data_IF_855339150186
#
_entry.id   IF_855339150186
#
_cell.length_a   1.000
_cell.length_b   1.000
_cell.length_c   1.000
_cell.angle_alpha   90.00
_cell.angle_beta   90.00
_cell.angle_gamma   90.00
#
_symmetry.space_group_name_H-M   'P 1'
#
loop_
_entity.id
_entity.type
_entity.pdbx_description
1 polymer ?
#
# COMPACT_ATOMS: atom_id res chain seq x y z
N UNK A 1 13.30 8.03 -8.05
CA UNK A 1 13.00 6.47 -7.97
C UNK A 1 12.44 6.66 -6.58
N UNK A 2 11.67 5.65 -6.47
CA UNK A 2 10.75 6.27 -4.94
C UNK A 2 10.65 4.19 -4.33
N UNK A 3 10.67 4.70 -2.58
CA UNK A 3 10.25 3.32 -2.08
C UNK A 3 9.17 3.47 -1.52
N UNK A 4 8.39 2.37 -1.74
CA UNK A 4 7.20 1.94 -1.27
C UNK A 4 6.86 0.90 -0.79
N UNK A 5 6.45 1.32 0.51
CA UNK A 5 5.71 0.50 1.86
C UNK A 5 4.51 0.17 1.54
N UNK A 6 4.49 -1.44 1.60
CA UNK A 6 3.08 -2.50 1.20
C UNK A 6 2.58 -2.75 2.95
N UNK A 7 1.35 -2.13 3.26
CA UNK A 7 0.71 -2.51 4.72
C UNK A 7 0.55 -4.26 3.82
N UNK A 8 0.33 -5.05 4.46
CA UNK A 8 -0.16 -6.68 4.32
C UNK A 8 -1.50 -6.20 4.02
N UNK A 9 -2.25 -5.58 4.67
CA UNK A 9 -3.72 -5.55 4.24
C UNK A 9 -3.99 -4.73 2.74
N UNK A 10 -3.22 -4.81 2.43
CA UNK A 10 -3.33 -3.96 0.48
C UNK A 10 -3.16 -4.66 -0.09
N UNK A 11 -2.69 -6.06 0.30
CA UNK A 11 -2.36 -7.67 -0.71
C UNK A 11 -3.75 -7.77 -1.09
N UNK A 12 -4.87 -7.78 0.34
CA UNK A 12 -6.07 -8.39 -0.15
C UNK A 12 -7.32 -7.43 -0.61
N UNK A 13 -8.36 -7.49 -1.25
CA UNK A 13 -9.35 -6.63 -1.45
C UNK A 13 -10.16 -7.21 -0.39
N UNK A 14 -10.81 -6.28 -0.17
CA UNK A 14 -12.73 -6.71 0.46
C UNK A 14 -13.83 -5.84 0.26
N UNK A 15 -14.76 -6.96 -0.34
CA UNK A 15 -15.57 -6.27 -1.35
C UNK A 15 -17.13 -6.32 -0.02
N UNK A 16 -17.28 -5.45 0.68
CA UNK A 16 -18.50 -5.61 0.90
C UNK A 16 -18.36 -5.87 2.88
N UNK A 17 -19.71 -5.49 3.85
CA UNK A 17 -19.40 -6.19 5.10
C UNK A 17 -19.51 -7.88 5.63
N UNK A 18 -18.66 -8.40 5.95
CA UNK A 18 -18.69 -9.54 6.25
C UNK A 18 -17.97 -10.56 5.38
N UNK A 19 -17.30 -10.06 4.07
CA UNK A 19 -16.75 -10.74 3.42
C UNK A 19 -15.17 -11.06 3.62
N UNK A 20 -14.60 -12.48 3.62
CA UNK A 20 -13.65 -13.06 4.13
C UNK A 20 -12.86 -12.22 2.67
N UNK A 21 -11.45 -11.42 3.36
CA UNK A 21 -10.08 -11.11 2.65
C UNK A 21 -9.81 -12.26 1.89
N UNK A 22 -10.06 -11.56 0.34
CA UNK A 22 -9.24 -12.56 -0.93
C UNK A 22 -8.10 -11.59 -1.02
N UNK A 23 -6.96 -12.73 -1.25
CA UNK A 23 -5.86 -11.48 -2.61
C UNK A 23 -6.49 -10.94 -3.54
N UNK A 24 -5.84 -9.83 -3.73
CA UNK A 24 -5.82 -9.09 -5.53
C UNK A 24 -4.98 -10.37 -6.17
N UNK A 25 -6.13 -10.75 -7.20
CA UNK A 25 -5.57 -11.85 -8.42
C UNK A 25 -4.85 -10.95 -9.30
N UNK A 26 -4.67 -9.21 -9.00
CA UNK A 26 -3.28 -8.61 -9.69
C UNK A 26 -2.45 -8.36 -8.69
N UNK A 27 -2.40 -8.61 -7.18
CA UNK A 27 -1.61 -8.16 -6.81
C UNK A 27 -0.42 -8.06 -7.07
N UNK A 28 0.06 -9.51 -7.13
CA UNK A 28 1.88 -9.84 -7.33
C UNK A 28 2.49 -8.94 -8.92
N UNK A 29 1.34 -9.21 -9.56
CA UNK A 29 1.76 -8.67 -10.90
C UNK A 29 1.96 -7.41 -10.80
N UNK A 30 1.22 -6.25 -10.42
CA UNK A 30 1.30 -5.18 -9.86
C UNK A 30 2.56 -4.55 -9.05
N UNK A 31 2.77 -5.73 -7.92
CA UNK A 31 4.04 -5.85 -7.42
C UNK A 31 5.51 -5.24 -8.42
N UNK A 32 5.61 -6.63 -9.33
CA UNK A 32 6.32 -6.85 -9.71
C UNK A 32 6.80 -4.95 -11.39
N UNK A 33 5.25 -5.18 -11.88
CA UNK A 33 5.36 -3.58 -12.51
C UNK A 33 5.74 -2.84 -11.97
N UNK A 34 6.04 -2.32 -10.68
CA UNK A 34 6.71 -1.10 -10.09
C UNK A 34 8.03 -1.45 -9.58
N UNK A 35 8.37 -2.50 -9.50
CA UNK A 35 9.59 -2.73 -9.41
C UNK A 35 10.89 -2.42 -10.78
N UNK A 36 9.99 -3.24 -12.02
CA UNK A 36 10.05 -2.97 -13.47
C UNK A 36 10.67 -1.29 -13.48
N UNK A 37 9.56 -0.61 -13.20
CA UNK A 37 9.52 0.66 -13.19
C UNK A 37 10.83 1.47 -12.18
N UNK A 38 11.96 0.88 -11.60
CA UNK A 38 12.67 1.03 -10.60
C UNK A 38 12.16 1.29 -9.31
N UNK A 39 10.88 1.33 -9.05
CA UNK A 39 10.98 1.56 -7.36
C UNK A 39 11.01 -0.46 -6.64
N UNK A 40 11.36 0.56 -5.25
CA UNK A 40 11.71 -0.34 -4.36
C UNK A 40 10.22 -0.63 -3.53
N UNK A 41 10.01 -2.02 -3.49
CA UNK A 41 8.67 -2.54 -2.51
C UNK A 41 9.61 -2.90 -1.33
N UNK A 42 8.62 -2.79 -0.52
CA UNK A 42 9.11 -3.12 0.89
C UNK A 42 8.02 -3.49 2.17
N UNK A 43 7.83 -4.77 2.57
CA UNK A 43 6.53 -4.85 3.07
C UNK A 43 6.87 -4.23 4.75
N UNK A 44 5.98 -3.25 5.74
CA UNK A 44 5.48 -2.82 6.80
C UNK A 44 5.02 -3.94 7.42
N UNK A 45 5.75 -5.05 8.11
CA UNK A 45 5.56 -6.10 9.09
C UNK A 45 5.01 -5.33 10.05
N UNK A 46 3.93 -5.29 10.69
CA UNK A 46 3.24 -4.93 11.80
C UNK A 46 3.00 -6.23 12.36
N UNK A 47 2.88 -6.16 13.51
CA UNK A 47 2.69 -7.99 13.94
C UNK A 47 1.20 -8.73 13.95
N UNK A 48 1.05 -9.19 13.34
CA UNK A 48 -0.40 -10.15 13.17
C UNK A 48 -1.09 -10.45 11.50
N UNK A 49 -0.36 -9.59 10.99
CA UNK A 49 -1.28 -10.21 9.43
C UNK A 49 -0.36 -10.66 8.30
N UNK A 50 -0.98 -12.03 8.71
CA UNK A 50 0.00 -12.68 7.03
C UNK A 50 -0.22 -12.42 5.88
N UNK A 51 1.30 -12.82 6.11
CA UNK A 51 1.97 -12.26 4.35
C UNK A 51 1.45 -13.57 3.60
N UNK A 52 0.79 -13.92 2.46
CA UNK A 52 0.90 -14.54 1.09
C UNK A 52 3.08 -14.84 1.19
N UNK A 53 2.80 -16.20 0.96
CA UNK A 53 4.25 -16.38 0.57
C UNK A 53 4.96 -16.04 -0.95
N UNK A 54 4.06 -15.43 -1.80
CA UNK A 54 4.35 -15.28 -2.91
C UNK A 54 4.91 -13.71 -2.92
N UNK A 55 4.62 -13.26 -1.61
CA UNK A 55 5.73 -11.77 -0.87
C UNK A 55 6.42 -12.04 -0.57
N UNK A 56 7.23 -13.05 0.07
CA UNK A 56 7.87 -13.77 1.21
C UNK A 56 9.56 -12.82 0.56
N UNK A 57 9.70 -12.92 -0.29
CA UNK A 57 10.94 -11.97 -0.72
C UNK A 57 10.71 -10.67 -0.10
N UNK A 58 10.05 -10.02 -0.33
CA UNK A 58 9.99 -8.25 -0.29
C UNK A 58 10.97 -8.41 0.99
N UNK A 59 11.41 -7.19 1.38
CA UNK A 59 12.29 -6.88 2.29
C UNK A 59 11.16 -6.54 2.97
N UNK A 60 12.03 -6.75 4.41
CA UNK A 60 10.73 -6.16 5.64
C UNK A 60 11.30 -5.07 6.77
N UNK A 61 9.87 -4.40 6.67
CA UNK A 61 10.47 -3.50 7.98
C UNK A 61 9.61 -3.50 9.15
N UNK A 62 9.86 -2.99 10.12
CA UNK A 62 9.08 -2.59 11.52
C UNK A 62 8.01 -1.13 11.17
N UNK A 63 8.94 -0.61 10.37
CA UNK A 63 8.40 1.19 10.39
C UNK A 63 8.80 1.33 9.00
N UNK A 64 8.05 2.45 8.24
CA UNK A 64 8.56 3.28 7.06
C UNK A 64 9.48 3.84 7.14
N UNK A 65 10.39 4.15 6.62
CA UNK A 65 11.28 5.49 6.17
C UNK A 65 11.05 6.78 5.75
N UNK A 66 10.74 7.52 6.01
CA UNK A 66 10.37 8.96 5.70
C UNK A 66 11.63 9.42 4.59
N UNK A 67 10.54 10.28 4.00
CA UNK A 67 11.80 10.88 2.84
C UNK A 67 11.31 11.59 1.43
N UNK A 68 11.57 12.28 0.49
CA UNK A 68 11.43 12.11 -0.56
C UNK A 68 10.84 10.76 -1.51
N UNK A 69 9.82 10.96 -2.01
CA UNK A 69 9.57 9.75 -2.81
C UNK A 69 9.35 8.69 -2.00
N UNK A 70 9.22 8.74 -0.49
CA UNK A 70 8.54 7.68 0.46
C UNK A 70 6.47 7.22 -0.14
N UNK A 71 6.08 6.34 -0.39
CA UNK A 71 5.27 5.84 -0.60
C UNK A 71 4.30 4.39 0.30
N UNK A 72 3.16 4.65 0.93
CA UNK A 72 2.68 4.03 2.12
C UNK A 72 1.09 3.56 1.38
N UNK A 73 1.00 2.35 0.55
CA UNK A 73 -0.17 1.28 0.42
C UNK A 73 -0.68 0.65 1.11
N UNK A 74 -2.02 1.16 1.85
CA UNK A 74 -2.94 0.33 2.91
C UNK A 74 -4.26 0.23 2.39
N UNK A 75 -4.66 -0.75 3.06
CA UNK A 75 -6.26 -1.34 3.10
C UNK A 75 -7.08 -0.75 4.47
N UNK A 76 -5.77 -0.23 4.93
CA UNK A 76 -5.90 0.45 6.68
C UNK A 76 -6.23 2.05 6.56
N UNK A 77 -7.73 2.55 6.98
CA UNK A 77 -7.58 3.85 6.68
C UNK A 77 -7.28 4.50 8.16
N UNK A 78 -6.94 4.12 9.25
CA UNK A 78 -6.28 4.29 10.22
C UNK A 78 -4.89 4.58 10.14
N UNK A 79 -4.58 4.04 8.73
CA UNK A 79 -2.96 4.33 8.87
C UNK A 79 -2.91 5.57 8.14
N UNK A 80 -3.62 6.22 7.05
CA UNK A 80 -3.90 7.24 6.67
C UNK A 80 -4.07 8.85 7.69
N UNK A 81 -4.42 8.31 8.65
CA UNK A 81 -4.71 9.35 9.83
C UNK A 81 -3.64 9.63 10.57
N UNK A 82 -2.64 8.29 10.88
CA UNK A 82 -1.32 8.99 11.41
C UNK A 82 -0.64 9.59 10.25
N UNK A 83 -0.90 10.72 9.75
CA UNK A 83 -0.03 11.10 8.40
C UNK A 83 1.51 11.53 9.01
N UNK A 84 2.33 11.27 8.57
CA UNK A 84 3.84 11.26 8.96
C UNK A 84 4.71 12.14 7.45
N UNK A 85 4.96 13.67 8.07
CA UNK A 85 5.40 14.62 6.88
C UNK A 85 6.47 13.22 6.21
N UNK A 86 6.47 13.77 4.62
CA UNK A 86 7.66 12.89 4.19
C UNK A 86 6.98 11.58 3.72
N UNK A 87 5.81 11.28 3.99
CA UNK A 87 5.21 9.45 3.71
C UNK A 87 3.87 9.82 3.03
N UNK A 88 3.66 9.92 1.41
CA UNK A 88 2.80 10.08 0.57
C UNK A 88 1.66 8.38 1.35
N UNK A 89 0.29 8.69 1.13
CA UNK A 89 -0.64 7.24 1.59
C UNK A 89 -0.97 7.17 0.55
N UNK A 90 -1.27 5.72 -0.08
CA UNK A 90 -2.71 5.37 -1.28
C UNK A 90 -3.73 4.37 -0.50
N UNK A 91 -4.50 4.41 -0.11
CA UNK A 91 -5.93 3.51 0.55
C UNK A 91 -6.12 2.81 -1.13
N UNK A 92 -6.37 1.24 -0.64
CA UNK A 92 -7.00 0.70 -1.62
C UNK A 92 -8.35 -0.30 -0.89
N UNK A 93 -8.99 -0.56 -1.64
CA UNK A 93 -10.11 -1.62 -1.74
C UNK A 93 -11.46 -1.32 -0.73
N UNK A 94 -11.23 0.28 -0.49
CA UNK A 94 -11.74 1.17 0.52
C UNK A 94 -12.66 0.20 1.76
N UNK A 95 -11.29 -0.65 2.55
CA UNK A 95 -11.83 -1.27 3.59
C UNK A 95 -12.61 -0.47 4.35
N UNK A 96 -13.52 -1.13 5.30
CA UNK A 96 -14.57 -0.72 6.36
C UNK A 96 -13.28 0.07 7.64
N UNK A 97 -14.12 1.47 7.77
CA UNK A 97 -13.58 2.19 8.38
C UNK A 97 -13.55 1.60 10.08
N UNK A 98 -12.22 0.57 10.48
CA UNK A 98 -12.63 0.07 11.68
C UNK A 98 -12.37 1.35 12.75
N UNK A 99 -13.55 1.79 12.81
CA UNK A 99 -13.70 2.58 13.66
C UNK A 99 -12.96 4.22 13.98
N UNK A 100 -13.72 5.69 13.87
CA UNK A 100 -13.38 6.32 14.01
C UNK A 100 -11.82 7.20 13.41
N UNK A 101 -11.58 6.67 12.21
CA UNK A 101 -10.46 6.68 11.59
C UNK A 101 -10.63 8.35 10.69
N UNK A 102 -10.74 9.15 11.05
CA UNK A 102 -10.48 10.21 9.95
C UNK A 102 -9.65 10.89 9.50
N UNK A 103 -8.71 10.46 9.31
CA UNK A 103 -7.49 9.46 8.16
C UNK A 103 -7.90 10.21 6.99
N UNK A 104 -7.36 11.14 6.26
CA UNK A 104 -7.83 11.34 4.56
C UNK A 104 -6.13 10.90 4.23
N UNK A 105 -6.53 9.94 3.03
CA UNK A 105 -4.91 9.75 2.24
C UNK A 105 -4.90 10.39 1.52
N UNK A 106 -3.75 10.44 1.06
CA UNK A 106 -3.34 11.57 0.03
C UNK A 106 -3.67 11.03 -1.64
N UNK A 107 -3.85 9.34 -1.80
CA UNK A 107 -4.80 9.30 -2.64
C UNK A 107 -5.41 7.80 -2.32
N UNK A 108 -6.40 7.51 -3.33
CA UNK A 108 -7.59 5.93 -2.69
C UNK A 108 -7.40 5.62 -4.63
N UNK A 109 -7.44 4.13 -4.51
CA UNK A 109 -7.09 3.54 -5.95
C UNK A 109 -8.12 2.27 -5.40
N UNK A 110 -9.08 1.81 -6.51
CA UNK A 110 -9.77 0.59 -6.24
C UNK A 110 -9.54 -0.61 -5.51
N UNK A 111 -7.78 -0.77 -5.84
CA UNK A 111 -6.82 -2.13 -5.86
C UNK A 111 -5.50 -1.74 -5.94
N UNK A 112 -4.89 -3.08 -6.01
CA UNK A 112 -3.49 -2.13 -5.62
C UNK A 112 -2.80 -2.04 -6.74
N UNK A 113 -3.32 -2.67 -7.94
CA UNK A 113 -2.79 -2.43 -9.43
C UNK A 113 -2.64 -0.74 -9.38
N UNK A 114 -4.22 0.21 -9.56
CA UNK A 114 -4.47 1.38 -9.35
C UNK A 114 -3.62 1.94 -8.71
N UNK A 115 -3.41 1.31 -7.35
CA UNK A 115 -2.18 2.36 -6.54
C UNK A 115 -0.68 2.85 -7.29
N UNK A 116 -0.45 1.29 -7.40
CA UNK A 116 1.01 1.08 -8.16
C UNK A 116 1.48 2.37 -9.58
N UNK A 117 -0.18 2.35 -10.63
CA UNK A 117 -0.24 2.87 -11.45
C UNK A 117 -0.44 4.37 -11.30
N UNK A 118 -0.84 4.99 -9.91
CA UNK A 118 -1.04 6.33 -9.23
C UNK A 118 0.56 6.54 -9.18
N UNK A 119 1.10 5.78 -7.99
CA UNK A 119 2.57 6.40 -7.74
C UNK A 119 3.61 6.08 -9.20
N UNK A 120 3.52 5.25 -10.14
CA UNK A 120 4.32 5.69 -10.74
C UNK A 120 4.23 6.48 -12.18
N UNK A 121 2.67 6.92 -12.14
CA UNK A 121 2.59 8.40 -12.99
C UNK A 121 2.66 9.51 -11.88
N UNK A 122 3.18 9.76 -10.85
CA UNK A 122 3.51 10.56 -10.36
C UNK A 122 4.94 10.41 -10.18
N UNK A 123 5.50 9.48 -10.08
CA UNK A 123 7.16 9.60 -9.83
C UNK A 123 7.34 9.78 -11.37
N UNK A 124 7.08 9.58 -12.37
CA UNK A 124 7.31 9.81 -13.62
C UNK A 124 7.54 11.41 -14.45
N UNK A 125 6.26 12.55 -13.32
CA UNK A 125 6.20 13.57 -13.32
C UNK A 125 6.92 14.27 -12.44
N UNK A 126 8.34 14.99 -13.21
CA UNK A 126 9.07 15.85 -12.09
C UNK A 126 8.06 17.21 -11.53
N UNK A 127 8.68 17.60 -10.95
CA UNK A 127 8.11 18.96 -10.15
C UNK A 127 9.41 19.41 -10.59
#
# INVERSE_FOLDING_TARGET
MARVYLDPSAIFVRWGTGQRPAMDPNALSAIRDLQETGHEAVLVVDQGFPVPIEFADLPRVAEPELGPGAWMITGDRRRCGMRRPGLRTVLVGGGPDLGNGRGRCDAEAPNLRGAVMHIVSREAMPV
#
